data_IF_337100838813
#
_entry.id   IF_337100838813
#
_cell.length_a   1.000
_cell.length_b   1.000
_cell.length_c   1.000
_cell.angle_alpha   90.00
_cell.angle_beta   90.00
_cell.angle_gamma   90.00
#
_symmetry.space_group_name_H-M   'P 1'
#
loop_
_entity.id
_entity.type
_entity.pdbx_description
1 polymer ?
#
# COMPACT_ATOMS: atom_id res chain seq x y z
N UNK A 1 1.99 12.58 15.51
CA UNK A 1 2.20 12.75 13.95
C UNK A 1 0.92 12.86 13.27
N UNK A 2 -0.01 12.39 13.01
CA UNK A 2 -1.17 12.78 12.13
C UNK A 2 -1.53 13.78 12.26
N UNK A 3 -2.15 14.41 13.72
CA UNK A 3 -2.74 15.75 14.18
C UNK A 3 -1.75 16.68 13.52
N UNK A 4 -0.46 16.61 13.43
CA UNK A 4 0.51 17.34 13.09
C UNK A 4 0.55 17.69 11.62
N UNK A 5 1.05 16.47 10.91
CA UNK A 5 0.90 16.93 9.50
C UNK A 5 -0.48 17.58 8.80
N UNK A 6 -1.68 17.10 9.59
CA UNK A 6 -3.07 17.25 9.39
C UNK A 6 -3.05 18.73 9.19
N UNK A 7 -2.52 19.47 10.18
CA UNK A 7 -2.48 20.83 10.18
C UNK A 7 -1.47 21.45 9.35
N UNK A 8 -0.32 20.71 8.83
CA UNK A 8 0.46 21.70 7.83
C UNK A 8 -0.18 21.38 6.43
N UNK A 9 -0.78 20.61 6.31
CA UNK A 9 -1.80 20.64 5.03
C UNK A 9 -2.91 21.65 5.20
N UNK A 10 -3.54 21.78 6.17
CA UNK A 10 -4.64 22.90 6.34
C UNK A 10 -4.08 24.07 6.03
N UNK A 11 -3.18 24.38 6.70
CA UNK A 11 -2.49 26.09 6.56
C UNK A 11 -1.69 25.61 5.72
N UNK A 12 -1.79 24.82 4.18
CA UNK A 12 -0.48 24.86 3.25
C UNK A 12 -0.04 25.38 3.48
N UNK A 13 1.20 24.35 4.48
CA UNK A 13 3.16 24.86 4.90
C UNK A 13 3.19 23.72 4.17
N UNK A 14 4.73 23.96 3.41
CA UNK A 14 5.37 23.46 2.80
C UNK A 14 6.53 22.50 3.64
N UNK A 15 6.77 21.30 3.74
CA UNK A 15 7.33 20.40 5.12
C UNK A 15 8.20 19.34 4.36
N UNK A 16 9.11 19.16 5.27
CA UNK A 16 9.75 17.52 4.97
C UNK A 16 9.91 17.14 6.61
N UNK A 17 9.32 15.62 7.07
CA UNK A 17 8.83 15.38 7.95
C UNK A 17 10.14 14.25 8.14
N UNK A 18 10.79 13.72 8.42
CA UNK A 18 11.48 12.37 9.55
C UNK A 18 10.77 11.94 10.53
N UNK A 19 9.67 10.65 9.83
CA UNK A 19 8.72 9.76 10.83
C UNK A 19 8.84 8.41 10.57
N UNK A 20 7.95 7.95 11.17
CA UNK A 20 8.06 6.49 11.28
C UNK A 20 7.31 5.67 9.88
N UNK A 21 7.73 4.96 9.42
CA UNK A 21 7.34 4.85 8.02
C UNK A 21 6.05 3.76 8.26
N UNK A 22 5.47 3.08 9.35
CA UNK A 22 4.16 2.48 9.16
C UNK A 22 3.47 3.49 9.56
N UNK A 23 3.59 4.49 9.45
CA UNK A 23 2.41 5.91 9.55
C UNK A 23 1.83 6.06 8.56
N UNK A 24 2.41 5.26 7.04
CA UNK A 24 1.65 5.28 6.01
C UNK A 24 0.62 4.53 5.60
N UNK A 25 0.38 3.79 6.89
CA UNK A 25 -0.95 2.94 6.83
C UNK A 25 -1.71 3.16 7.81
N UNK A 26 -1.52 4.65 8.15
CA UNK A 26 -2.66 5.65 9.19
C UNK A 26 -3.94 5.95 8.36
N UNK A 27 -5.03 5.56 8.75
CA UNK A 27 -6.16 6.29 7.74
C UNK A 27 -6.02 7.85 6.88
N UNK A 28 -5.71 8.45 8.02
CA UNK A 28 -5.76 10.14 7.79
C UNK A 28 -4.51 10.35 6.99
N UNK A 29 -3.14 9.74 6.85
CA UNK A 29 -1.92 9.85 6.44
C UNK A 29 -2.03 9.29 4.76
N UNK A 30 -3.00 7.98 4.86
CA UNK A 30 -3.03 7.12 3.75
C UNK A 30 -3.91 8.01 2.76
N UNK A 31 -4.55 8.82 3.05
CA UNK A 31 -5.68 9.41 2.51
C UNK A 31 -5.27 10.84 2.21
N UNK A 32 -4.19 11.51 2.72
CA UNK A 32 -3.59 12.77 1.87
C UNK A 32 -2.64 12.38 0.98
N UNK A 33 -1.92 11.02 0.67
CA UNK A 33 -1.49 10.65 0.22
C UNK A 33 -2.33 9.75 -1.39
N UNK A 34 -3.08 9.73 -0.81
CA UNK A 34 -4.24 9.22 -1.97
C UNK A 34 -3.91 10.44 -2.81
N UNK A 35 -4.53 11.98 -1.80
CA UNK A 35 -5.17 12.98 -2.48
C UNK A 35 -4.09 14.06 -2.96
N UNK A 36 -2.75 12.96 -3.16
CA UNK A 36 -1.39 13.71 -3.57
C UNK A 36 -1.25 14.80 -2.92
N UNK A 37 -1.26 14.88 -1.63
CA UNK A 37 -0.69 16.18 -0.96
C UNK A 37 0.23 16.11 0.14
N UNK A 38 0.80 14.69 -0.05
CA UNK A 38 1.76 14.06 1.20
C UNK A 38 2.17 12.86 0.04
N UNK A 39 3.77 12.84 -0.03
CA UNK A 39 4.96 11.46 -0.86
C UNK A 39 5.75 11.64 -0.03
N UNK A 40 6.55 10.10 0.01
CA UNK A 40 7.75 9.88 0.08
C UNK A 40 8.58 10.61 -0.33
N UNK A 41 9.61 11.07 0.54
CA UNK A 41 10.84 11.68 -0.48
C UNK A 41 11.86 10.96 -0.57
N UNK A 42 12.98 11.45 -0.48
CA UNK A 42 14.37 11.05 -1.24
C UNK A 42 14.73 9.48 -0.59
N UNK A 43 15.36 9.71 1.14
CA UNK A 43 15.70 9.00 2.09
C UNK A 43 15.04 8.20 2.81
N UNK A 44 15.51 7.36 3.13
CA UNK A 44 15.18 6.62 4.84
C UNK A 44 16.37 7.18 5.91
N UNK A 45 16.23 7.84 6.62
CA UNK A 45 17.08 7.88 7.77
C UNK A 45 17.10 6.88 8.25
N UNK A 46 17.95 6.46 8.62
CA UNK A 46 18.77 5.69 9.06
C UNK A 46 19.53 5.44 10.67
N UNK A 47 20.08 6.32 10.60
CA UNK A 47 21.56 6.56 11.89
C UNK A 47 20.75 7.61 12.55
N UNK A 48 21.19 8.22 13.95
CA UNK A 48 20.56 8.97 14.41
C UNK A 48 21.83 9.21 15.67
N UNK A 49 22.64 10.28 15.90
CA UNK A 49 23.37 10.49 17.07
C UNK A 49 22.89 10.78 18.03
N UNK A 50 23.19 10.12 19.05
CA UNK A 50 22.93 10.94 20.25
C UNK A 50 23.85 11.23 20.79
N UNK A 51 23.43 12.38 22.13
CA UNK A 51 23.97 13.17 23.13
C UNK A 51 25.37 12.55 23.47
N UNK A 52 25.78 11.23 24.13
CA UNK A 52 26.91 10.75 24.02
C UNK A 52 28.22 10.36 23.42
N UNK A 53 27.46 10.95 21.68
CA UNK A 53 28.34 10.47 20.88
C UNK A 53 28.33 8.95 20.11
N UNK A 54 26.85 7.90 20.69
CA UNK A 54 26.80 6.97 19.83
C UNK A 54 26.01 7.07 18.94
N UNK A 55 25.62 6.06 17.97
CA UNK A 55 25.10 5.92 16.55
C UNK A 55 23.78 5.00 16.64
N UNK A 56 22.59 5.38 16.44
CA UNK A 56 21.92 4.48 16.82
C UNK A 56 20.75 4.26 15.56
N UNK A 57 20.61 2.84 14.94
CA UNK A 57 20.23 2.70 14.20
C UNK A 57 18.63 2.72 14.13
N UNK A 58 17.93 2.82 13.11
CA UNK A 58 16.42 2.98 12.88
C UNK A 58 15.95 2.28 11.14
N UNK A 59 15.38 0.97 11.37
CA UNK A 59 15.31 0.33 9.99
C UNK A 59 13.36 1.41 9.23
N UNK A 60 12.70 1.71 10.06
CA UNK A 60 11.62 2.45 9.72
C UNK A 60 11.27 3.59 9.98
N UNK A 61 12.15 4.59 9.36
CA UNK A 61 12.57 6.16 9.28
C UNK A 61 11.96 6.67 8.19
N UNK A 62 11.26 7.70 7.66
CA UNK A 62 11.30 7.33 6.27
C UNK A 62 10.96 9.17 6.10
N UNK A 63 10.92 9.50 4.93
CA UNK A 63 11.17 10.98 4.98
C UNK A 63 9.43 10.83 4.18
N UNK A 64 8.96 11.94 4.64
CA UNK A 64 7.25 12.40 4.15
C UNK A 64 7.60 13.92 4.11
N UNK A 65 6.86 14.60 2.47
CA UNK A 65 6.66 15.73 2.22
C UNK A 65 5.47 16.20 1.30
N UNK A 66 5.56 17.16 1.16
CA UNK A 66 5.02 17.81 -0.13
C UNK A 66 5.61 18.76 -0.67
N UNK A 67 6.78 18.65 -0.65
CA UNK A 67 7.48 19.59 -1.67
C UNK A 67 8.23 18.51 -3.14
N UNK A 68 7.94 19.51 -3.97
CA UNK A 68 7.86 18.41 -5.13
C UNK A 68 9.72 18.03 -5.58
N UNK A 69 9.91 16.83 -5.80
CA UNK A 69 11.21 16.05 -5.70
C UNK A 69 11.19 15.10 -7.28
N UNK A 70 12.13 15.31 -7.57
CA UNK A 70 12.48 14.45 -9.14
C UNK A 70 12.17 12.83 -8.96
N UNK A 71 12.10 12.55 -7.93
CA UNK A 71 12.18 11.28 -7.27
C UNK A 71 10.51 10.38 -7.58
N UNK A 72 9.49 11.57 -6.92
CA UNK A 72 8.04 11.11 -7.60
C UNK A 72 7.83 11.28 -9.00
N UNK A 73 8.48 11.62 -10.09
CA UNK A 73 8.22 11.47 -11.30
C UNK A 73 9.15 10.72 -12.10
N UNK A 74 9.58 9.68 -10.87
CA UNK A 74 10.45 8.57 -12.01
C UNK A 74 9.53 7.55 -12.07
N UNK A 75 9.72 6.86 -13.50
CA UNK A 75 8.57 6.14 -14.20
C UNK A 75 9.11 4.88 -13.69
N UNK A 76 8.51 3.82 -13.32
CA UNK A 76 8.91 2.46 -12.85
C UNK A 76 9.01 1.61 -13.90
N UNK A 77 10.04 1.21 -14.78
CA UNK A 77 10.31 0.13 -15.42
C UNK A 77 9.60 -0.78 -15.28
N UNK A 78 8.23 -1.24 -15.89
CA UNK A 78 7.71 -2.66 -16.21
C UNK A 78 8.07 -3.32 -17.42
N UNK A 79 8.27 -5.04 -16.42
CA UNK A 79 8.90 -5.78 -18.08
C UNK A 79 8.27 -7.38 -18.08
N UNK A 80 7.77 -7.45 -16.38
CA UNK A 80 6.90 -8.60 -16.18
C UNK A 80 5.30 -8.93 -17.22
N UNK A 81 5.29 -10.12 -17.99
CA UNK A 81 3.86 -9.80 -18.23
C UNK A 81 2.93 -10.55 -17.24
N UNK A 82 1.52 -10.26 -17.64
CA UNK A 82 0.65 -11.10 -16.75
C UNK A 82 0.36 -12.33 -17.14
N UNK A 83 0.17 -13.38 -16.07
CA UNK A 83 -0.72 -14.43 -15.97
C UNK A 83 -1.31 -15.01 -15.06
N UNK A 84 -2.53 -15.84 -14.96
CA UNK A 84 -3.57 -15.69 -13.75
C UNK A 84 -2.54 -16.67 -13.14
N UNK A 85 -1.79 -17.32 -13.26
CA UNK A 85 -1.28 -18.25 -12.40
C UNK A 85 -0.48 -17.49 -11.32
N UNK A 86 0.52 -16.79 -11.43
CA UNK A 86 1.80 -15.57 -11.14
C UNK A 86 0.63 -14.84 -10.68
N UNK A 87 -0.31 -14.25 -10.73
CA UNK A 87 -1.08 -13.29 -10.45
C UNK A 87 -2.58 -13.27 -10.33
N UNK A 88 -2.86 -14.02 -9.27
CA UNK A 88 -4.20 -14.72 -8.59
C UNK A 88 -4.91 -13.56 -8.20
N UNK A 89 -6.32 -13.43 -8.72
CA UNK A 89 -7.39 -13.14 -8.57
C UNK A 89 -7.87 -12.62 -6.82
N UNK A 90 -8.37 -11.69 -6.47
CA UNK A 90 -8.52 -11.92 -4.88
C UNK A 90 -10.31 -12.05 -4.99
N UNK A 91 -10.59 -13.05 -3.73
CA UNK A 91 -11.77 -13.42 -3.59
C UNK A 91 -12.85 -12.74 -3.36
N UNK A 92 -12.30 -11.21 -3.10
CA UNK A 92 -13.16 -10.29 -2.04
C UNK A 92 -13.26 -9.07 -2.33
N UNK A 93 -12.49 -9.30 -3.72
CA UNK A 93 -12.23 -7.77 -4.26
C UNK A 93 -11.93 -7.87 -5.50
N UNK A 94 -12.55 -7.02 -6.79
CA UNK A 94 -11.85 -6.89 -8.09
C UNK A 94 -10.25 -6.43 -8.53
N UNK A 95 -9.65 -7.42 -8.02
CA UNK A 95 -8.33 -6.91 -8.24
C UNK A 95 -6.98 -8.33 -8.60
N UNK A 96 -5.61 -8.36 -9.04
CA UNK A 96 -5.26 -9.29 -8.59
C UNK A 96 -4.12 -8.77 -7.42
N UNK A 97 -3.34 -10.02 -7.25
CA UNK A 97 -2.41 -9.86 -6.62
C UNK A 97 -1.02 -9.83 -6.94
N UNK A 98 0.06 -8.47 -6.60
CA UNK A 98 0.96 -8.62 -7.00
C UNK A 98 2.06 -8.62 -5.93
N UNK A 99 3.01 -9.79 -5.98
CA UNK A 99 3.47 -9.95 -4.26
C UNK A 99 4.67 -9.18 -4.49
N UNK A 100 4.98 -8.26 -5.47
CA UNK A 100 6.25 -7.44 -5.61
C UNK A 100 6.34 -6.60 -6.75
N UNK A 101 6.83 -4.94 -6.29
CA UNK A 101 6.71 -4.19 -7.01
C UNK A 101 7.26 -4.08 -8.45
N UNK A 102 8.63 -4.79 -8.27
CA UNK A 102 9.05 -5.33 -9.47
C UNK A 102 8.66 -6.53 -10.24
N UNK A 103 7.69 -6.76 -10.09
CA UNK A 103 6.32 -8.04 -10.13
C UNK A 103 5.09 -7.47 -11.00
N UNK A 104 5.59 -5.96 -10.79
CA UNK A 104 4.19 -5.07 -11.69
C UNK A 104 3.91 -5.51 -13.12
N UNK A 105 3.30 -6.16 -13.52
CA UNK A 105 2.45 -6.33 -15.23
C UNK A 105 2.54 -5.72 -15.98
N UNK A 106 3.13 -5.43 -17.06
CA UNK A 106 3.00 -4.44 -18.41
C UNK A 106 1.93 -4.29 -18.87
N UNK A 107 1.32 -5.58 -19.16
CA UNK A 107 0.28 -5.92 -19.84
C UNK A 107 -1.20 -5.69 -19.29
N UNK A 108 -1.58 -5.87 -18.16
CA UNK A 108 -2.05 -5.74 -17.25
C UNK A 108 -3.06 -3.99 -17.00
N UNK A 109 -3.90 -3.99 -17.30
CA UNK A 109 -4.52 -2.36 -17.12
C UNK A 109 -5.62 -2.27 -15.90
N UNK A 110 -6.00 -3.69 -15.39
CA UNK A 110 -7.06 -3.32 -14.26
C UNK A 110 -6.32 -3.29 -13.07
N UNK A 111 -7.12 -3.62 -11.89
CA UNK A 111 -6.60 -3.05 -10.52
C UNK A 111 -5.86 -4.12 -10.07
N UNK A 112 -4.80 -3.40 -9.49
CA UNK A 112 -3.73 -4.32 -8.77
C UNK A 112 -3.27 -4.10 -6.90
N UNK A 113 -3.47 -5.07 -5.93
CA UNK A 113 -3.21 -5.38 -5.34
C UNK A 113 -1.62 -5.19 -5.07
N UNK A 114 -1.04 -4.46 -4.69
CA UNK A 114 0.64 -4.22 -4.16
C UNK A 114 1.18 -3.96 -2.80
N UNK A 115 2.48 -4.04 -2.58
CA UNK A 115 2.84 -4.14 -1.43
C UNK A 115 2.69 -2.64 -1.39
N UNK A 116 2.47 -2.01 0.52
CA UNK A 116 2.71 -0.64 0.85
C UNK A 116 4.16 -0.01 0.28
N UNK A 117 5.28 -0.83 0.07
CA UNK A 117 6.33 -0.37 -0.26
C UNK A 117 6.44 0.20 -1.51
N UNK A 118 5.51 0.33 -2.14
CA UNK A 118 5.12 0.86 -3.52
C UNK A 118 4.83 2.26 -3.18
N UNK A 119 4.93 2.77 -2.61
CA UNK A 119 4.51 4.17 -1.98
C UNK A 119 5.90 4.72 -2.31
N UNK A 120 7.00 4.11 -1.78
CA UNK A 120 8.45 4.58 -1.97
C UNK A 120 9.02 5.04 -3.21
N UNK A 121 7.87 4.58 -4.27
CA UNK A 121 8.13 4.47 -6.21
C UNK A 121 6.60 4.74 -6.69
N UNK A 122 6.09 5.34 -5.87
CA UNK A 122 4.72 6.13 -6.33
C UNK A 122 5.05 7.26 -7.27
N UNK A 123 4.54 7.21 -8.20
CA UNK A 123 4.45 8.35 -9.49
C UNK A 123 3.33 7.98 -10.18
N UNK A 124 2.43 9.27 -9.51
CA UNK A 124 0.91 9.44 -9.95
C UNK A 124 1.10 9.66 -11.55
N UNK A 125 1.74 10.29 -12.15
CA UNK A 125 1.83 10.35 -13.25
C UNK A 125 1.74 8.75 -14.56
N UNK A 126 2.07 7.54 -13.68
CA UNK A 126 2.50 6.74 -14.17
C UNK A 126 1.08 5.38 -13.23
N UNK A 127 0.71 5.82 -12.35
CA UNK A 127 -0.28 5.19 -11.55
C UNK A 127 -0.84 5.97 -10.88
N UNK A 128 -2.55 5.86 -10.77
CA UNK A 128 -3.82 6.04 -9.65
C UNK A 128 -4.24 5.07 -8.56
N UNK A 129 -3.60 5.42 -7.43
CA UNK A 129 -3.77 5.29 -6.15
C UNK A 129 -5.59 4.78 -5.13
N UNK A 130 -6.23 3.82 -5.55
CA UNK A 130 -7.47 3.68 -5.51
C UNK A 130 -7.78 3.78 -3.81
N UNK A 131 -6.57 2.88 -3.25
CA UNK A 131 -7.14 2.71 -1.76
C UNK A 131 -6.29 1.44 -1.20
N UNK A 132 -6.34 1.16 0.04
CA UNK A 132 -5.82 -0.09 0.86
C UNK A 132 -6.88 -1.40 1.23
N UNK A 133 -5.89 -2.66 0.95
CA UNK A 133 -7.09 -3.56 1.34
C UNK A 133 -8.16 -3.89 2.27
N UNK A 134 -7.65 -3.01 3.86
CA UNK A 134 -8.40 -2.45 4.83
C UNK A 134 -9.69 -1.90 4.54
N UNK A 135 -9.70 -0.94 3.32
CA UNK A 135 -10.85 0.14 3.54
C UNK A 135 -11.78 -0.81 2.09
N UNK A 136 -11.20 -1.24 0.81
CA UNK A 136 -11.68 -1.82 -0.45
C UNK A 136 -12.42 -3.29 -0.34
N UNK A 137 -11.86 -3.75 0.97
CA UNK A 137 -12.41 -5.42 0.66
C UNK A 137 -13.76 -5.60 1.01
N UNK A 138 -14.34 -6.33 0.48
CA UNK A 138 -16.14 -6.86 0.54
C UNK A 138 -16.16 -8.05 1.15
N UNK A 139 -17.27 -8.56 1.24
CA UNK A 139 -17.68 -9.96 1.37
C UNK A 139 -17.20 -10.54 0.02
N UNK A 140 -17.16 -12.34 -0.12
CA UNK A 140 -16.46 -13.26 -0.85
C UNK A 140 -17.68 -13.49 -1.30
N UNK A 141 -18.04 -13.58 -3.04
CA UNK A 141 -19.13 -14.04 -3.47
C UNK A 141 -18.95 -15.14 -4.07
N UNK A 142 -19.68 -16.39 -3.60
CA UNK A 142 -19.80 -18.02 -3.53
C UNK A 142 -21.12 -17.99 -4.53
N UNK A 143 -21.59 -19.33 -5.16
CA UNK A 143 -22.35 -19.56 -5.67
C UNK A 143 -23.72 -19.75 -4.61
N UNK A 144 -23.14 -20.19 -3.52
CA UNK A 144 -24.31 -19.79 -2.49
C UNK A 144 -24.80 -18.71 -1.73
N UNK A 145 -23.99 -17.56 -2.05
CA UNK A 145 -24.25 -15.91 -1.67
C UNK A 145 -23.06 -15.80 -1.17
N UNK A 146 -23.24 -14.40 -0.10
CA UNK A 146 -21.99 -13.37 0.47
C UNK A 146 -21.36 -14.24 1.82
N UNK A 147 -20.48 -14.88 1.67
CA UNK A 147 -19.38 -14.64 2.85
C UNK A 147 -18.87 -13.50 3.46
N UNK A 148 -19.16 -13.05 4.60
CA UNK A 148 -18.45 -12.07 5.72
C UNK A 148 -17.79 -12.69 6.91
N UNK A 149 -17.65 -13.90 6.84
CA UNK A 149 -16.47 -14.78 7.78
C UNK A 149 -16.41 -15.63 7.09
N UNK A 150 -14.75 -16.45 7.07
CA UNK A 150 -14.59 -17.57 7.30
C UNK A 150 -13.51 -18.01 8.47
N UNK A 151 -13.60 -19.61 7.92
CA UNK A 151 -12.33 -20.17 8.90
C UNK A 151 -11.26 -20.45 7.94
N UNK A 152 -9.68 -20.11 8.03
CA UNK A 152 -8.67 -19.92 7.23
C UNK A 152 -8.39 -21.33 7.56
N UNK A 153 -7.42 -22.29 6.79
CA UNK A 153 -6.60 -22.85 6.36
C UNK A 153 -5.82 -23.65 7.63
N UNK A 154 -5.78 -22.41 8.86
CA UNK A 154 -5.20 -23.55 10.74
C UNK A 154 -6.32 -22.84 10.77
N UNK A 155 -7.64 -22.93 10.68
CA UNK A 155 -8.74 -23.09 11.52
C UNK A 155 -8.87 -21.61 12.86
N UNK A 156 -8.69 -20.53 11.83
CA UNK A 156 -9.11 -19.19 12.43
C UNK A 156 -10.00 -18.21 11.58
N UNK A 157 -11.30 -17.98 12.46
CA UNK A 157 -12.07 -17.10 11.96
C UNK A 157 -11.32 -15.66 11.57
N UNK A 158 -11.86 -15.67 10.15
CA UNK A 158 -11.50 -14.27 9.54
C UNK A 158 -12.58 -13.43 9.09
N UNK A 159 -12.16 -12.11 8.53
CA UNK A 159 -13.83 -11.28 7.93
C UNK A 159 -12.99 -11.38 7.03
N UNK A 160 -14.25 -11.06 5.99
CA UNK A 160 -14.05 -10.91 4.36
C UNK A 160 -14.15 -9.91 3.91
N UNK A 161 -15.04 -8.97 4.75
CA UNK A 161 -15.35 -7.42 3.98
C UNK A 161 -14.59 -6.44 5.37
N UNK A 162 -14.20 -5.52 5.06
CA UNK A 162 -13.47 -4.32 5.68
C UNK A 162 -12.14 -4.93 7.00
N UNK A 163 -11.30 -5.77 6.07
CA UNK A 163 -10.23 -6.44 6.65
C UNK A 163 -9.05 -6.19 5.45
N UNK A 164 -8.55 -7.35 5.35
CA UNK A 164 -7.85 -7.35 4.45
C UNK A 164 -8.00 -8.35 3.13
N UNK A 165 -7.71 -8.21 1.84
CA UNK A 165 -8.12 -9.63 0.66
C UNK A 165 -7.23 -10.82 1.32
N UNK A 166 -8.51 -11.56 0.55
CA UNK A 166 -8.27 -13.51 0.51
C UNK A 166 -8.40 -14.08 -1.15
N UNK A 167 -7.14 -14.39 -0.79
CA UNK A 167 -7.22 -15.50 -2.23
C UNK A 167 -7.68 -16.48 -1.54
N UNK A 168 -8.40 -17.28 -3.17
CA UNK A 168 -8.57 -18.56 -2.87
C UNK A 168 -7.48 -20.18 -2.33
N UNK A 169 -7.68 -20.64 -1.59
CA UNK A 169 -6.63 -21.67 -1.26
C UNK A 169 -8.06 -23.03 -0.85
N UNK A 170 -7.80 -23.88 -2.20
CA UNK A 170 -8.98 -25.08 -2.47
C UNK A 170 -9.98 -24.76 -1.65
N UNK A 171 -10.89 -24.95 -0.93
CA UNK A 171 -12.07 -24.83 -0.65
C UNK A 171 -12.21 -23.74 0.49
N UNK A 172 -11.23 -23.29 0.76
CA UNK A 172 -11.01 -22.07 1.84
C UNK A 172 -10.75 -20.79 1.09
N UNK A 173 -10.18 -19.84 1.86
CA UNK A 173 -9.36 -18.77 1.36
C UNK A 173 -8.47 -18.58 2.59
N UNK A 174 -7.21 -17.63 1.93
CA UNK A 174 -5.88 -17.13 2.71
C UNK A 174 -6.10 -15.66 2.71
N UNK A 175 -5.87 -14.93 3.40
CA UNK A 175 -6.01 -13.86 4.47
C UNK A 175 -4.33 -13.44 3.35
N UNK A 176 -4.33 -12.33 2.92
CA UNK A 176 -2.98 -11.96 2.61
C UNK A 176 -2.73 -10.52 3.81
N UNK A 177 -0.86 -10.25 3.46
CA UNK A 177 -0.80 -9.06 4.28
C UNK A 177 -1.33 -7.81 3.21
N UNK A 178 -1.56 -6.23 4.21
CA UNK A 178 -2.15 -5.24 3.56
C UNK A 178 -1.31 -5.10 2.12
N UNK A 179 -2.59 -4.91 1.24
CA UNK A 179 -2.32 -4.30 -0.24
C UNK A 179 -2.40 -2.53 -0.19
N UNK A 180 -2.03 -1.77 -1.24
CA UNK A 180 -2.57 -0.80 -1.57
C UNK A 180 -3.09 -1.71 -3.19
N UNK A 181 -4.36 -0.65 -3.26
CA UNK A 181 -4.49 -1.11 -5.06
C UNK A 181 -4.05 0.62 -5.54
N UNK A 182 -3.72 0.05 -6.64
CA UNK A 182 -3.08 0.57 -7.51
C UNK A 182 -3.56 0.40 -9.28
N UNK A 183 -3.62 1.38 -10.36
CA UNK A 183 -3.96 0.91 -11.47
C UNK A 183 -3.09 1.87 -12.38
N UNK A 184 -2.57 1.49 -13.54
CA UNK A 184 -1.98 1.83 -14.08
C UNK A 184 -2.96 3.05 -15.00
N UNK A 185 -2.23 4.28 -15.25
CA UNK A 185 -3.01 5.44 -16.47
C UNK A 185 -2.06 5.20 -17.89
#
# INVERSE_FOLDING_TARGET
>A
FREYVNQLVEYKKQFLIIGNDNARTYVDIFELIQKNKIWAGYEKAKEFIQPDGSVKGFGNIGWYTNLDVSKRHESLTLYKKYSPKEYPAYANYDAIEVSKVTDIPVDHNGKMGVPISFLDKYNPDQFELIGSSSNLSGPIETKDGLVYRYKDRNGYMRQAANERFALPDGDTWRRIYDRIVIRRK
#
